data_IF_846147789737
#
_entry.id   IF_846147789737
#
_cell.length_a   1.000
_cell.length_b   1.000
_cell.length_c   1.000
_cell.angle_alpha   90.00
_cell.angle_beta   90.00
_cell.angle_gamma   90.00
#
_symmetry.space_group_name_H-M   'P 1'
#
loop_
_entity.id
_entity.type
_entity.pdbx_description
1 polymer ?
#
# COMPACT_ATOMS: atom_id res chain seq x y z
N UNK A 1 50.82 -17.56 2.44
CA UNK A 1 50.43 -16.10 1.66
C UNK A 1 49.41 -16.74 0.55
N UNK A 2 48.15 -15.91 0.89
CA UNK A 2 47.00 -16.03 0.14
C UNK A 2 46.70 -16.58 -1.01
N UNK A 3 45.74 -18.00 -0.35
CA UNK A 3 44.78 -18.50 -1.57
C UNK A 3 43.40 -17.33 -2.10
N UNK A 4 43.46 -17.02 -3.47
CA UNK A 4 42.24 -16.68 -4.23
C UNK A 4 41.12 -17.15 -3.74
N UNK A 5 40.29 -16.98 -3.12
CA UNK A 5 39.06 -17.77 -2.96
C UNK A 5 37.79 -17.09 -3.83
N UNK A 6 37.65 -17.97 -4.77
CA UNK A 6 36.43 -17.34 -5.82
C UNK A 6 35.43 -18.28 -5.73
N UNK A 7 34.87 -18.57 -4.96
CA UNK A 7 33.14 -19.38 -4.88
C UNK A 7 32.42 -18.35 -3.66
N UNK A 8 32.21 -16.86 -4.24
CA UNK A 8 31.30 -16.49 -3.30
C UNK A 8 30.32 -15.42 -4.57
N UNK A 9 30.36 -15.64 -5.30
CA UNK A 9 29.26 -15.41 -5.99
C UNK A 9 28.10 -16.15 -6.66
N UNK A 10 27.42 -16.67 -5.30
CA UNK A 10 26.43 -17.45 -5.22
C UNK A 10 24.98 -16.66 -4.99
N UNK A 11 24.52 -16.46 -5.74
CA UNK A 11 22.70 -15.57 -5.81
C UNK A 11 22.59 -14.15 -4.82
N UNK A 12 22.85 -13.22 -5.90
CA UNK A 12 21.80 -12.18 -5.39
C UNK A 12 21.24 -11.32 -6.59
N UNK A 13 20.84 -12.12 -7.96
CA UNK A 13 19.86 -11.02 -8.88
C UNK A 13 18.08 -11.99 -9.11
N UNK A 14 17.92 -12.69 -7.53
CA UNK A 14 16.43 -12.87 -7.56
C UNK A 14 16.12 -12.12 -6.24
N UNK A 15 16.01 -10.50 -5.84
CA UNK A 15 14.63 -10.22 -5.21
C UNK A 15 13.75 -10.20 -6.26
N UNK A 16 13.18 -11.31 -5.90
CA UNK A 16 11.23 -11.31 -6.65
C UNK A 16 10.48 -10.45 -6.39
N UNK A 17 10.30 -9.96 -7.54
CA UNK A 17 8.52 -9.56 -8.09
C UNK A 17 7.67 -9.80 -7.08
N UNK A 18 7.75 -10.51 -6.46
CA UNK A 18 7.06 -10.91 -5.27
C UNK A 18 7.13 -10.16 -3.86
N UNK A 19 8.14 -9.74 -3.69
CA UNK A 19 7.73 -8.74 -2.66
C UNK A 19 7.99 -7.37 -2.99
N UNK A 20 6.68 -6.90 -3.37
CA UNK A 20 5.97 -5.61 -3.55
C UNK A 20 5.25 -5.82 -2.12
N UNK A 21 6.07 -5.45 -1.28
CA UNK A 21 5.47 -5.16 0.36
C UNK A 21 4.12 -5.02 0.49
N UNK A 22 3.95 -5.79 0.96
CA UNK A 22 1.72 -5.84 1.00
C UNK A 22 1.76 -4.59 2.33
N UNK A 23 1.81 -3.50 1.63
CA UNK A 23 1.92 -2.10 3.23
C UNK A 23 0.69 -2.02 3.65
N UNK A 24 -0.01 -2.62 4.47
CA UNK A 24 -1.11 -2.97 5.26
C UNK A 24 -1.93 -1.57 5.09
N UNK A 25 -3.19 -1.24 4.29
CA UNK A 25 -4.03 -0.24 4.18
C UNK A 25 -4.59 -0.34 5.68
N UNK A 26 -4.51 0.43 6.46
CA UNK A 26 -5.27 1.31 7.77
C UNK A 26 -6.70 1.34 7.35
N UNK A 27 -7.96 0.60 7.62
CA UNK A 27 -8.74 0.26 7.87
C UNK A 27 -9.88 0.35 9.27
N UNK A 28 -11.20 0.85 8.97
CA UNK A 28 -11.87 1.21 10.22
C UNK A 28 -13.33 0.70 9.40
N UNK A 29 -13.94 -0.13 10.81
CA UNK A 29 -15.13 -0.79 9.84
C UNK A 29 -16.03 0.46 10.79
N UNK A 30 -16.84 0.77 9.34
CA UNK A 30 -18.30 1.28 9.55
C UNK A 30 -19.43 0.91 9.49
N UNK A 31 -20.36 1.24 10.24
CA UNK A 31 -21.90 0.85 10.49
C UNK A 31 -22.85 1.64 9.80
N UNK A 32 -23.78 1.40 8.91
CA UNK A 32 -24.69 2.56 8.23
C UNK A 32 -26.36 1.74 8.67
N UNK A 33 -27.28 2.44 8.76
CA UNK A 33 -28.76 2.16 8.54
C UNK A 33 -28.81 1.66 7.34
N UNK A 34 -30.05 0.93 7.00
CA UNK A 34 -30.19 1.08 5.56
C UNK A 34 -31.33 1.74 4.90
N UNK A 35 -30.88 2.42 3.51
CA UNK A 35 -31.10 3.38 2.97
C UNK A 35 -30.96 4.45 3.49
N UNK A 36 -29.49 4.58 4.80
CA UNK A 36 -29.09 6.09 4.77
C UNK A 36 -27.41 5.97 4.40
N UNK A 37 -27.25 7.45 4.25
CA UNK A 37 -25.80 7.52 3.98
C UNK A 37 -24.90 7.04 4.62
N UNK A 38 -23.80 6.66 4.77
CA UNK A 38 -23.05 6.48 5.59
C UNK A 38 -21.28 7.35 4.96
N UNK A 39 -20.55 8.00 5.98
CA UNK A 39 -18.98 8.48 5.75
C UNK A 39 -18.13 7.60 6.03
N UNK A 40 -17.02 7.52 4.82
CA UNK A 40 -15.78 6.87 5.14
C UNK A 40 -14.61 8.01 5.69
N UNK A 41 -14.38 7.77 6.68
CA UNK A 41 -13.65 8.35 6.82
C UNK A 41 -11.86 8.39 6.01
N UNK A 42 -11.20 9.63 5.92
CA UNK A 42 -9.89 9.02 5.62
C UNK A 42 -9.20 10.59 5.79
N UNK A 43 -8.10 10.21 6.75
CA UNK A 43 -6.89 11.15 7.27
C UNK A 43 -6.18 11.66 6.16
N UNK A 44 -6.23 12.80 5.71
CA UNK A 44 -5.02 13.15 4.27
C UNK A 44 -4.27 14.44 4.51
N UNK A 45 -4.02 14.12 6.17
CA UNK A 45 -3.07 14.78 6.66
C UNK A 45 -1.37 14.80 6.50
N UNK A 46 -1.26 15.39 5.62
CA UNK A 46 1.00 15.07 5.15
C UNK A 46 1.41 15.07 6.92
N UNK A 47 2.60 14.36 6.36
CA UNK A 47 3.47 13.87 7.54
C UNK A 47 4.28 15.69 7.45
N UNK A 48 4.13 16.15 6.46
CA UNK A 48 4.94 17.32 6.04
C UNK A 48 4.37 18.13 5.74
N UNK A 49 4.75 20.10 5.84
CA UNK A 49 3.79 20.62 5.25
C UNK A 49 4.19 21.57 3.73
N UNK A 50 5.15 20.51 3.12
CA UNK A 50 5.87 20.30 1.54
C UNK A 50 4.87 19.64 0.78
N UNK A 51 4.34 18.17 1.95
CA UNK A 51 3.55 17.58 0.89
C UNK A 51 2.21 17.89 0.83
N UNK A 52 1.20 17.34 -0.14
CA UNK A 52 0.23 17.35 -0.56
C UNK A 52 -0.82 16.32 -1.45
N UNK A 53 -1.71 16.19 -0.65
CA UNK A 53 -3.03 15.06 -1.02
C UNK A 53 -3.80 15.31 -2.21
N UNK A 54 -2.90 14.69 -3.66
CA UNK A 54 -3.45 14.94 -4.77
C UNK A 54 -4.55 14.07 -5.14
N UNK A 55 -4.81 13.03 -4.81
CA UNK A 55 -6.05 11.86 -4.74
C UNK A 55 -6.26 11.01 -3.65
N UNK A 56 -7.80 10.74 -3.24
CA UNK A 56 -8.13 10.13 -2.71
C UNK A 56 -9.34 8.79 -3.22
N UNK A 57 -8.62 7.06 -3.62
CA UNK A 57 -9.54 6.47 -4.07
C UNK A 57 -9.79 5.56 -2.80
N UNK A 58 -11.32 5.28 -3.39
CA UNK A 58 -11.90 4.10 -2.59
C UNK A 58 -12.25 3.16 -3.42
N UNK A 59 -11.79 1.64 -2.59
CA UNK A 59 -12.26 0.86 -3.44
C UNK A 59 -12.98 0.04 -2.64
N UNK A 60 -14.13 -1.09 -3.15
CA UNK A 60 -14.43 -2.35 -2.07
C UNK A 60 -13.83 -3.21 -2.60
N UNK A 61 -13.53 -3.79 -1.78
CA UNK A 61 -12.38 -5.45 -1.55
C UNK A 61 -12.53 -6.03 -2.55
N UNK A 62 -13.58 -6.19 -3.48
CA UNK A 62 -13.83 -7.21 -5.20
C UNK A 62 -14.07 -6.43 -6.27
N UNK A 63 -14.04 -5.13 -5.82
CA UNK A 63 -14.69 -4.10 -6.96
C UNK A 63 -13.13 -3.69 -7.48
N UNK A 64 -12.43 -4.17 -8.29
CA UNK A 64 -11.41 -3.62 -9.16
C UNK A 64 -11.37 -2.62 -9.45
N UNK A 65 -12.54 -1.55 -9.75
CA UNK A 65 -12.36 -0.31 -9.95
C UNK A 65 -12.67 0.26 -8.77
N UNK A 66 -12.22 2.00 -8.63
CA UNK A 66 -12.22 2.73 -7.30
C UNK A 66 -13.67 3.32 -7.64
N UNK A 67 -14.62 3.70 -6.90
CA UNK A 67 -15.38 4.49 -6.20
C UNK A 67 -15.01 6.14 -6.86
N UNK A 68 -15.32 6.26 -7.68
CA UNK A 68 -15.60 8.04 -8.03
C UNK A 68 -17.08 8.40 -7.56
N UNK A 69 -17.37 9.47 -6.97
CA UNK A 69 -18.35 10.06 -6.83
C UNK A 69 -18.80 11.50 -8.14
#
# INVERSE_FOLDING_TARGET
>A
MAMRNRDAAIVEDQMSSDIVDFVPVSTVDVQAVVGRTAHLPCDIEPDTNEDRVYMVLWFRHAGGKPLYR
#
